data_IF_083943258743
#
_entry.id   IF_083943258743
#
_cell.length_a   1.000
_cell.length_b   1.000
_cell.length_c   1.000
_cell.angle_alpha   90.00
_cell.angle_beta   90.00
_cell.angle_gamma   90.00
#
_symmetry.space_group_name_H-M   'P 1'
#
loop_
_entity.id
_entity.type
_entity.pdbx_description
1 polymer ?
#
# COMPACT_ATOMS: atom_id res chain seq x y z
N UNK A 1 8.45 -21.37 8.56
CA UNK A 1 8.12 -20.31 7.82
C UNK A 1 8.87 -19.57 7.31
N UNK A 2 8.54 -18.94 7.00
CA UNK A 2 9.06 -17.82 6.29
C UNK A 2 8.38 -16.27 7.27
N UNK A 3 9.20 -15.34 7.70
CA UNK A 3 9.18 -14.69 8.98
C UNK A 3 8.71 -13.34 7.55
N UNK A 4 7.58 -13.03 8.12
CA UNK A 4 7.12 -11.27 7.13
C UNK A 4 7.25 -10.07 7.83
N UNK A 5 7.57 -9.10 7.42
CA UNK A 5 7.65 -7.94 8.48
C UNK A 5 7.13 -6.75 7.50
N UNK A 6 5.77 -6.58 7.84
CA UNK A 6 4.84 -5.66 7.16
C UNK A 6 5.56 -4.03 6.79
N UNK A 7 6.22 -3.79 8.08
CA UNK A 7 6.59 -2.38 7.79
C UNK A 7 8.06 -2.16 6.48
N UNK A 8 8.21 -3.57 6.70
CA UNK A 8 9.66 -2.98 5.25
C UNK A 8 8.79 -3.19 4.02
N UNK A 9 7.77 -3.98 3.56
CA UNK A 9 6.97 -3.85 2.93
C UNK A 9 6.49 -2.78 2.65
N UNK A 10 6.14 -1.83 3.72
CA UNK A 10 5.04 -0.65 3.89
C UNK A 10 6.07 0.38 3.05
N UNK A 11 7.64 0.10 3.83
CA UNK A 11 8.42 1.10 3.34
C UNK A 11 8.93 1.38 2.14
N UNK A 12 9.06 0.07 1.45
CA UNK A 12 9.12 0.30 -0.13
C UNK A 12 8.22 1.07 -0.66
N UNK A 13 6.98 0.56 -0.29
CA UNK A 13 5.93 0.35 -1.17
C UNK A 13 5.49 2.45 -0.94
N UNK A 14 5.52 2.91 0.43
CA UNK A 14 5.31 4.39 0.39
C UNK A 14 6.19 5.41 -0.16
N UNK A 15 7.20 4.70 -1.16
CA UNK A 15 8.24 5.69 -1.91
C UNK A 15 7.81 5.61 -3.23
N UNK A 16 6.82 4.78 -3.07
CA UNK A 16 6.63 4.88 -4.56
C UNK A 16 5.21 6.08 -5.01
N UNK A 17 5.24 6.62 -6.13
CA UNK A 17 4.02 7.04 -6.71
C UNK A 17 2.92 6.95 -6.54
N UNK A 18 2.32 8.29 -5.60
CA UNK A 18 0.82 8.32 -5.66
C UNK A 18 0.66 7.78 -4.38
N UNK A 19 1.30 7.33 -3.85
CA UNK A 19 1.36 6.67 -1.80
C UNK A 19 1.65 7.80 -1.16
N UNK A 20 0.78 7.87 -0.60
CA UNK A 20 0.57 9.00 1.36
C UNK A 20 0.94 8.00 1.94
N UNK A 21 0.13 6.51 2.24
CA UNK A 21 -0.05 5.92 3.36
C UNK A 21 -0.08 4.22 3.19
N UNK A 22 0.07 3.66 3.79
CA UNK A 22 0.21 2.08 2.93
C UNK A 22 -0.02 1.13 4.32
N UNK A 23 -0.53 0.48 4.31
CA UNK A 23 -0.68 -0.60 5.42
C UNK A 23 -0.77 -2.18 4.25
N UNK A 24 -0.30 -3.07 4.64
CA UNK A 24 0.15 -4.77 4.03
C UNK A 24 -0.54 -5.22 5.25
N UNK A 25 -1.36 -5.96 4.94
CA UNK A 25 -2.56 -7.05 6.03
C UNK A 25 -2.56 -8.19 5.17
N UNK A 26 -2.83 -9.32 5.68
CA UNK A 26 -2.84 -10.67 5.40
C UNK A 26 -4.27 -11.09 5.38
N UNK A 27 -4.83 -11.37 3.96
CA UNK A 27 -6.33 -12.10 3.52
C UNK A 27 -6.03 -13.08 3.14
N UNK A 28 -6.58 -13.96 3.79
CA UNK A 28 -7.12 -15.69 3.02
C UNK A 28 -5.41 -16.12 2.91
N UNK A 29 -5.03 -15.71 3.53
CA UNK A 29 -3.17 -16.53 3.20
C UNK A 29 -2.39 -15.86 2.13
N UNK A 30 -2.80 -14.70 1.77
CA UNK A 30 -1.87 -13.80 0.81
C UNK A 30 -2.45 -12.28 1.41
N UNK A 31 -1.03 -11.84 1.05
CA UNK A 31 -0.96 -10.20 1.32
C UNK A 31 -1.54 -9.02 0.43
N UNK A 32 -1.81 -8.39 1.02
CA UNK A 32 -2.46 -7.41 0.29
C UNK A 32 -2.43 -5.67 0.71
N UNK A 33 -1.92 -5.28 0.10
CA UNK A 33 -1.38 -3.34 0.51
C UNK A 33 -2.71 -2.65 0.39
N UNK A 34 -3.20 -1.87 1.07
CA UNK A 34 -4.06 -0.83 1.79
C UNK A 34 -3.22 0.10 1.32
N UNK A 35 -3.59 1.29 0.33
CA UNK A 35 -2.73 2.41 -0.20
C UNK A 35 -4.25 3.51 0.11
N UNK A 36 -3.72 4.56 1.06
CA UNK A 36 -4.24 6.01 0.49
C UNK A 36 -3.54 6.89 -0.61
N UNK A 37 -4.01 7.32 -1.16
CA UNK A 37 -3.07 7.96 -2.17
C UNK A 37 -2.95 9.37 -2.16
N UNK A 38 -1.90 9.93 -2.67
CA UNK A 38 -1.39 11.21 -2.16
C UNK A 38 -2.01 11.96 -3.31
N UNK A 39 -3.20 13.02 -2.67
CA UNK A 39 -4.15 14.05 -3.42
C UNK A 39 -3.31 14.34 -3.93
N UNK A 40 -2.36 15.56 -3.80
CA UNK A 40 -1.39 16.06 -4.41
C UNK A 40 -0.81 16.26 -5.64
N UNK A 41 -0.46 14.89 -5.28
CA UNK A 41 0.23 14.08 -6.67
C UNK A 41 -0.71 13.75 -7.94
N UNK A 42 -1.91 13.31 -7.26
CA UNK A 42 -2.86 12.56 -8.29
C UNK A 42 -3.61 14.19 -8.82
N UNK A 43 -3.78 14.89 -7.98
CA UNK A 43 -3.87 16.36 -8.80
C UNK A 43 -2.96 16.67 -9.96
N UNK A 44 -1.50 16.70 -9.25
CA UNK A 44 -0.71 17.32 -10.13
C UNK A 44 -0.29 16.80 -11.50
N UNK A 45 -0.12 15.90 -11.29
CA UNK A 45 -0.48 14.77 -12.89
C UNK A 45 -2.42 14.51 -13.74
N UNK A 46 -3.07 15.07 -12.81
CA UNK A 46 -4.31 15.21 -13.26
C UNK A 46 -4.85 13.89 -13.90
N UNK A 47 -4.49 12.32 -12.48
CA UNK A 47 -5.06 11.63 -12.94
C UNK A 47 -6.46 11.20 -12.50
N UNK A 48 -6.82 10.24 -13.50
CA UNK A 48 -8.30 9.91 -13.37
C UNK A 48 -8.29 8.95 -12.85
N UNK A 49 -9.43 8.14 -12.01
CA UNK A 49 -9.65 7.18 -11.05
C UNK A 49 -9.36 5.67 -11.86
N UNK A 50 -9.67 5.46 -13.04
CA UNK A 50 -9.12 4.67 -14.16
C UNK A 50 -7.45 4.61 -13.85
N UNK A 51 -6.83 6.11 -14.27
CA UNK A 51 -5.54 6.18 -14.20
C UNK A 51 -4.39 5.90 -12.56
N UNK A 52 -5.22 6.11 -11.98
CA UNK A 52 -4.82 5.89 -10.17
C UNK A 52 -4.63 4.43 -10.19
N UNK A 53 -5.69 3.45 -10.50
CA UNK A 53 -5.97 2.55 -10.21
C UNK A 53 -4.31 1.22 -11.27
N UNK A 54 -4.55 1.71 -12.59
CA UNK A 54 -3.39 1.36 -13.55
C UNK A 54 -1.90 2.10 -12.41
N UNK A 55 -2.02 3.23 -12.25
CA UNK A 55 -0.66 3.53 -11.65
C UNK A 55 -0.56 2.48 -10.18
N UNK A 56 -1.90 2.17 -9.36
CA UNK A 56 -1.54 1.48 -8.36
C UNK A 56 -1.04 -0.23 -8.40
N UNK A 57 -1.47 -0.45 -9.70
CA UNK A 57 -1.00 -1.42 -10.16
C UNK A 57 0.29 -2.02 -11.01
N UNK A 58 0.62 -0.91 -11.50
CA UNK A 58 2.01 -0.90 -11.73
C UNK A 58 2.89 -0.90 -10.52
N UNK A 59 2.28 0.23 -9.48
CA UNK A 59 3.23 0.36 -8.14
C UNK A 59 3.66 -1.34 -7.53
N UNK A 60 2.30 -2.14 -7.68
CA UNK A 60 2.25 -3.82 -7.02
C UNK A 60 3.53 -4.11 -8.07
N UNK A 61 3.58 -4.30 -9.04
CA UNK A 61 4.40 -5.01 -10.20
C UNK A 61 5.42 -4.45 -9.58
N UNK A 62 6.21 -3.05 -9.69
CA UNK A 62 7.26 -3.50 -9.16
C UNK A 62 7.63 -3.89 -8.04
N UNK A 63 6.96 -3.55 -7.07
CA UNK A 63 7.25 -3.92 -5.48
C UNK A 63 7.69 -5.36 -5.45
N UNK A 64 6.81 -6.47 -5.97
CA UNK A 64 6.73 -7.43 -6.06
C UNK A 64 7.88 -7.51 -7.08
N UNK A 65 9.15 -7.46 -7.78
CA UNK A 65 10.08 -7.25 -8.31
C UNK A 65 11.16 -6.99 -7.47
N UNK A 66 11.28 -6.51 -6.06
CA UNK A 66 12.07 -6.09 -5.36
C UNK A 66 12.22 -6.98 -3.65
N UNK A 67 10.95 -7.41 -3.67
CA UNK A 67 10.65 -8.62 -2.33
C UNK A 67 10.95 -9.74 -2.77
N UNK A 68 11.10 -10.55 -1.50
CA UNK A 68 11.29 -11.31 -1.76
C UNK A 68 10.08 -12.56 -2.26
N UNK A 69 9.99 -13.80 -2.75
CA UNK A 69 8.65 -14.10 -3.05
C UNK A 69 7.83 -14.81 -2.03
N UNK A 70 8.20 -14.65 -1.28
CA UNK A 70 6.80 -15.08 -0.15
C UNK A 70 6.48 -13.32 0.41
N UNK A 71 7.12 -12.42 0.15
CA UNK A 71 6.87 -11.49 0.75
C UNK A 71 5.76 -10.45 -0.65
N UNK A 72 5.59 -11.21 -1.71
CA UNK A 72 4.75 -10.35 -2.72
C UNK A 72 3.11 -10.05 -2.34
N UNK A 73 2.78 -9.05 -2.91
CA UNK A 73 1.49 -8.69 -2.47
C UNK A 73 0.70 -9.24 -3.65
N UNK A 74 -0.24 -9.95 -3.00
CA UNK A 74 -1.68 -10.18 -4.15
C UNK A 74 -2.56 -8.59 -5.18
N UNK A 75 -2.90 -7.87 -4.08
CA UNK A 75 -3.78 -6.42 -4.56
C UNK A 75 -3.32 -5.52 -3.49
N UNK A 76 -3.33 -4.46 -4.74
CA UNK A 76 -3.48 -3.19 -3.69
C UNK A 76 -4.86 -2.75 -3.71
N UNK A 77 -5.54 -2.29 -2.80
CA UNK A 77 -6.55 -2.06 -2.24
C UNK A 77 -6.14 -0.16 -2.01
N UNK A 78 -7.27 0.78 -2.56
CA UNK A 78 -7.36 2.35 -3.12
C UNK A 78 -8.11 2.48 -1.82
N UNK A 79 -8.06 3.27 -0.83
CA UNK A 79 -8.20 3.73 0.40
C UNK A 79 -8.77 5.14 0.25
N UNK A 80 -10.13 5.50 0.61
CA UNK A 80 -10.43 6.79 -0.37
C UNK A 80 -10.24 7.92 1.45
N UNK A 81 -9.46 7.37 2.24
CA UNK A 81 -9.94 8.18 3.81
C UNK A 81 -8.51 7.67 4.27
N UNK A 82 -7.89 8.43 4.68
CA UNK A 82 -6.69 8.41 5.85
C UNK A 82 -6.90 6.94 6.85
N UNK A 83 -5.82 6.38 7.27
CA UNK A 83 -5.75 5.44 8.11
C UNK A 83 -5.82 6.22 9.37
N UNK A 84 -7.08 5.32 10.34
CA UNK A 84 -7.18 6.01 11.85
C UNK A 84 -5.44 5.52 12.78
N UNK A 85 -5.05 6.96 13.17
CA UNK A 85 -3.67 6.61 13.89
C UNK A 85 -3.65 6.60 15.18
N UNK A 86 -2.48 5.90 16.31
CA UNK A 86 -2.27 6.49 17.53
C UNK A 86 -1.86 7.72 18.11
N UNK A 87 -2.03 8.27 19.13
CA UNK A 87 -1.47 9.75 19.77
C UNK A 87 -0.03 10.03 19.10
N UNK A 88 0.86 8.74 18.70
CA UNK A 88 1.89 8.88 18.45
C UNK A 88 2.14 8.53 16.83
N UNK A 89 1.15 8.90 15.96
CA UNK A 89 0.66 8.58 15.12
C UNK A 89 1.18 7.42 14.00
N UNK A 90 1.01 6.27 14.70
CA UNK A 90 0.97 5.03 13.89
C UNK A 90 -0.29 4.42 13.49
N UNK A 91 0.00 4.12 12.59
CA UNK A 91 -1.29 3.41 11.89
C UNK A 91 -2.26 2.35 12.77
N UNK A 92 -3.47 2.04 13.07
CA UNK A 92 -3.97 1.36 13.74
C UNK A 92 -4.43 0.24 12.91
N UNK A 93 -3.06 -0.53 13.27
CA UNK A 93 -3.23 -1.56 12.03
C UNK A 93 -4.78 -2.97 12.59
N UNK A 94 -5.24 -3.27 13.90
CA UNK A 94 -6.02 -3.76 14.35
C UNK A 94 -7.37 -3.61 13.82
N UNK A 95 -7.12 -2.37 13.12
CA UNK A 95 -8.47 -2.00 12.44
C UNK A 95 -8.71 -2.45 11.29
N UNK A 96 -7.87 -2.97 10.78
CA UNK A 96 -7.70 -3.10 9.09
C UNK A 96 -7.53 -4.53 8.90
N UNK A 97 -7.59 -5.12 9.32
CA UNK A 97 -6.76 -7.06 9.31
C UNK A 97 -8.38 -7.27 8.82
#
# INVERSE_FOLDING_TARGET
GQNIYPEEIEAKLSNMPYVSECLVVERHGHLVALCHPDADEVLRDSLTPSGLTEAMEQNRRTLNKIVAPYEQIQAIEIMPDEFEKTPKRSIRRFLYK
#
